data_IF_008423932450
#
_entry.id   IF_008423932450
#
_cell.length_a   1.000
_cell.length_b   1.000
_cell.length_c   1.000
_cell.angle_alpha   90.00
_cell.angle_beta   90.00
_cell.angle_gamma   90.00
#
_symmetry.space_group_name_H-M   'P 1'
#
loop_
_entity.id
_entity.type
_entity.pdbx_description
1 polymer ?
#
# COMPACT_ATOMS: atom_id res chain seq x y z
N UNK A 1 66.64 28.00 16.86
CA UNK A 1 66.53 28.50 18.19
C UNK A 1 65.47 29.37 18.44
N UNK A 2 64.23 28.34 19.34
CA UNK A 2 63.41 29.00 20.01
C UNK A 2 63.72 30.14 21.30
N UNK A 3 63.05 31.14 21.51
CA UNK A 3 63.11 31.81 22.53
C UNK A 3 62.07 31.75 23.07
N UNK A 4 61.83 30.92 24.38
CA UNK A 4 60.75 31.26 25.36
C UNK A 4 60.56 32.37 26.70
N UNK A 5 59.21 32.90 26.36
CA UNK A 5 59.04 34.06 27.55
C UNK A 5 58.34 33.79 28.49
N UNK A 6 58.71 33.51 29.32
CA UNK A 6 58.04 32.88 30.99
C UNK A 6 56.98 34.51 31.42
N UNK A 7 56.22 34.26 31.39
CA UNK A 7 55.59 35.05 32.68
C UNK A 7 54.83 34.63 34.16
N UNK A 8 54.90 35.44 35.45
CA UNK A 8 54.98 34.84 36.66
C UNK A 8 53.58 34.79 37.06
N UNK A 9 53.47 33.71 37.71
CA UNK A 9 51.93 33.18 38.94
C UNK A 9 52.45 34.88 39.73
N UNK A 10 50.45 35.32 40.14
CA UNK A 10 49.99 35.60 41.46
C UNK A 10 48.91 34.58 41.78
N UNK A 11 49.08 34.55 42.75
CA UNK A 11 47.92 33.65 44.10
C UNK A 11 47.42 34.99 44.53
N UNK A 12 46.71 35.32 44.96
CA UNK A 12 45.66 34.55 45.86
C UNK A 12 44.41 35.01 45.87
N UNK A 13 42.71 34.82 46.30
CA UNK A 13 42.14 34.86 47.59
C UNK A 13 40.99 34.35 47.31
N UNK A 14 41.12 33.08 48.11
CA UNK A 14 39.25 32.38 47.80
C UNK A 14 38.72 33.31 49.77
N UNK A 15 37.59 33.53 48.92
CA UNK A 15 36.77 33.74 50.02
C UNK A 15 35.85 32.36 50.24
N UNK A 16 35.14 31.25 51.11
CA UNK A 16 34.47 31.04 50.91
C UNK A 16 32.84 31.72 51.70
N UNK A 17 31.85 31.59 51.11
CA UNK A 17 30.42 32.09 52.13
C UNK A 17 29.27 30.86 51.69
N UNK A 18 28.90 30.35 52.80
CA UNK A 18 28.29 29.34 52.86
C UNK A 18 26.49 29.70 52.08
N UNK A 19 26.49 28.75 51.26
CA UNK A 19 24.65 28.83 50.79
C UNK A 19 23.59 28.51 52.03
N UNK A 20 22.46 29.15 52.01
CA UNK A 20 21.38 28.23 51.89
C UNK A 20 20.29 27.95 50.85
N UNK A 21 20.70 26.46 50.06
CA UNK A 21 18.83 26.43 49.44
C UNK A 21 17.66 27.33 49.08
N UNK A 22 17.66 27.37 47.84
CA UNK A 22 15.89 27.29 47.62
C UNK A 22 16.17 27.12 45.94
N UNK A 23 16.07 26.44 45.38
CA UNK A 23 15.97 26.23 43.57
C UNK A 23 16.65 25.11 42.90
N UNK A 24 16.46 24.04 43.29
CA UNK A 24 17.13 22.42 42.89
C UNK A 24 15.98 22.14 41.83
N UNK A 25 15.41 23.36 40.58
CA UNK A 25 14.82 22.82 39.67
C UNK A 25 15.64 21.62 39.36
N UNK A 26 15.48 20.27 39.58
CA UNK A 26 15.89 19.18 39.35
C UNK A 26 15.95 19.35 37.89
N UNK A 27 16.98 19.64 37.02
CA UNK A 27 17.20 18.47 35.66
C UNK A 27 17.10 17.15 36.29
N UNK A 28 15.69 17.17 35.67
CA UNK A 28 15.55 15.49 35.40
C UNK A 28 16.47 14.72 33.95
N UNK A 29 17.25 14.22 34.40
CA UNK A 29 18.27 13.42 33.00
C UNK A 29 17.20 13.26 32.26
N UNK A 30 17.16 13.86 30.90
CA UNK A 30 16.63 13.55 29.56
C UNK A 30 15.94 12.57 29.72
N UNK A 31 14.73 12.79 29.51
CA UNK A 31 13.59 11.12 30.17
C UNK A 31 14.52 10.58 28.03
N UNK A 32 14.84 9.31 28.13
CA UNK A 32 15.20 8.94 27.39
C UNK A 32 13.84 8.46 26.31
N UNK A 33 13.17 9.57 25.60
CA UNK A 33 12.04 8.46 24.63
C UNK A 33 12.40 8.00 23.92
N UNK A 34 12.49 6.65 24.66
CA UNK A 34 12.69 5.37 23.88
C UNK A 34 11.30 5.09 23.47
N UNK A 35 10.99 6.14 22.27
CA UNK A 35 9.67 6.14 21.65
C UNK A 35 9.81 4.55 20.99
N UNK A 36 9.22 3.81 21.64
CA UNK A 36 8.98 1.77 21.55
C UNK A 36 9.08 1.78 20.43
N UNK A 37 10.63 1.23 19.80
CA UNK A 37 10.54 0.77 18.52
C UNK A 37 9.10 -0.05 18.00
N UNK A 38 8.31 0.44 17.43
CA UNK A 38 7.52 -0.21 16.84
C UNK A 38 8.16 -1.56 16.03
N UNK A 39 7.97 -3.10 16.59
CA UNK A 39 8.13 -3.69 15.54
C UNK A 39 8.12 -3.92 14.30
N UNK A 40 9.33 -3.87 13.42
CA UNK A 40 9.18 -4.30 12.08
C UNK A 40 8.39 -3.42 10.86
N UNK A 41 8.29 -2.40 10.84
CA UNK A 41 7.29 -1.45 9.85
C UNK A 41 8.47 -1.36 9.02
N UNK A 42 8.47 -2.20 7.60
CA UNK A 42 9.58 -2.28 6.59
C UNK A 42 9.67 -0.65 5.45
N UNK A 43 11.15 -0.57 5.65
CA UNK A 43 11.18 0.66 5.59
C UNK A 43 11.40 0.69 3.79
N UNK A 44 10.29 1.97 3.50
CA UNK A 44 9.75 1.97 2.02
C UNK A 44 10.92 2.61 1.41
N UNK A 45 11.37 2.40 -0.48
CA UNK A 45 12.38 3.36 -0.85
C UNK A 45 11.29 4.59 -1.07
N UNK A 46 11.74 5.56 -1.38
CA UNK A 46 11.63 6.79 -1.87
C UNK A 46 10.87 6.51 -3.09
N UNK A 47 9.58 6.98 -4.01
CA UNK A 47 9.10 6.97 -4.95
C UNK A 47 9.81 7.95 -5.93
N UNK A 48 10.50 7.23 -7.10
CA UNK A 48 11.16 7.65 -8.13
C UNK A 48 10.01 8.01 -9.15
N UNK A 49 10.39 8.84 -10.29
CA UNK A 49 10.09 8.87 -11.91
C UNK A 49 10.05 7.30 -12.70
N UNK A 50 11.45 6.56 -11.90
CA UNK A 50 11.70 5.18 -12.98
C UNK A 50 10.28 4.27 -11.60
N UNK A 51 10.11 4.88 -10.81
CA UNK A 51 9.31 4.22 -10.06
C UNK A 51 8.13 3.73 -10.80
N UNK A 52 7.41 5.20 -11.50
CA UNK A 52 6.40 5.50 -11.58
C UNK A 52 6.18 4.85 -12.84
N UNK A 53 7.31 4.38 -13.70
CA UNK A 53 7.29 3.93 -14.93
C UNK A 53 7.21 2.81 -15.37
N UNK A 54 7.72 2.20 -14.11
CA UNK A 54 7.47 0.43 -13.58
C UNK A 54 6.77 0.23 -13.73
N UNK A 55 5.58 0.93 -12.93
CA UNK A 55 4.37 0.80 -12.36
C UNK A 55 3.30 0.60 -13.64
N UNK A 56 3.61 2.09 -13.95
CA UNK A 56 2.51 2.33 -15.75
C UNK A 56 2.89 1.05 -16.44
N UNK A 57 4.39 0.51 -16.14
CA UNK A 57 4.80 -0.72 -17.48
C UNK A 57 3.77 -1.98 -16.92
N UNK A 58 4.30 -2.20 -15.75
CA UNK A 58 3.47 -3.25 -15.49
C UNK A 58 1.96 -3.55 -15.70
N UNK A 59 1.09 -2.37 -15.10
CA UNK A 59 -0.03 -2.45 -15.53
C UNK A 59 -0.87 -2.77 -17.41
N UNK A 60 -0.09 -1.85 -17.40
CA UNK A 60 0.07 -2.13 -19.37
C UNK A 60 0.44 -3.48 -19.59
N UNK A 61 1.26 -4.43 -19.37
CA UNK A 61 1.61 -5.49 -19.92
C UNK A 61 1.12 -6.92 -19.48
N UNK A 62 0.42 -5.94 -17.68
CA UNK A 62 -0.50 -7.64 -17.11
C UNK A 62 -2.19 -7.69 -17.58
N UNK A 63 -2.37 -6.44 -17.75
CA UNK A 63 -3.43 -6.03 -17.45
C UNK A 63 -4.45 -5.69 -18.82
N UNK A 64 -5.54 -6.17 -19.76
CA UNK A 64 -6.09 -5.47 -20.89
C UNK A 64 -6.20 -3.46 -20.71
N UNK A 65 -5.58 -2.90 -21.40
CA UNK A 65 -4.62 -1.85 -21.44
C UNK A 65 -5.79 -0.86 -22.04
N UNK A 66 -6.73 -1.19 -22.48
CA UNK A 66 -8.01 -0.03 -22.67
C UNK A 66 -8.79 -0.65 -21.23
N UNK A 67 -9.06 -1.53 -20.33
CA UNK A 67 -9.53 -1.13 -19.21
C UNK A 67 -8.88 -0.61 -17.80
N UNK A 68 -9.41 0.29 -17.41
CA UNK A 68 -8.82 1.13 -16.69
C UNK A 68 -9.04 0.52 -15.23
N UNK A 69 -10.17 -0.37 -14.95
CA UNK A 69 -10.02 -1.61 -13.91
C UNK A 69 -9.24 -2.31 -13.99
N UNK A 70 -8.76 -2.91 -14.71
CA UNK A 70 -7.44 -3.28 -14.69
C UNK A 70 -6.24 -2.75 -14.21
N UNK A 71 -6.33 -1.62 -15.08
CA UNK A 71 -4.70 -1.10 -14.53
C UNK A 71 -4.69 -0.97 -13.09
N UNK A 72 -5.81 -0.52 -12.84
CA UNK A 72 -6.18 -0.12 -11.05
C UNK A 72 -5.70 -1.53 -10.63
N UNK A 73 -6.40 -2.90 -11.22
CA UNK A 73 -6.27 -3.75 -10.01
C UNK A 73 -5.04 -4.30 -10.27
N UNK A 74 -4.21 -4.27 -10.84
CA UNK A 74 -2.71 -4.22 -11.36
C UNK A 74 -1.91 -3.91 -10.52
N UNK A 75 -1.91 -2.10 -10.66
CA UNK A 75 -1.33 -1.41 -9.65
C UNK A 75 -1.56 -1.81 -8.06
N UNK A 76 -2.72 -2.20 -7.81
CA UNK A 76 -2.74 -2.38 -6.29
C UNK A 76 -2.34 -3.46 -5.67
N UNK A 77 -2.25 -4.47 -6.71
CA UNK A 77 -1.30 -5.60 -6.37
C UNK A 77 -0.01 -4.93 -6.42
N UNK A 78 0.47 -4.65 -7.16
CA UNK A 78 2.28 -3.93 -6.76
C UNK A 78 2.36 -3.54 -5.52
N UNK A 79 1.59 -1.96 -5.27
CA UNK A 79 1.55 -1.77 -4.17
C UNK A 79 1.10 -2.41 -2.88
N UNK A 80 0.09 -3.46 -2.71
CA UNK A 80 0.34 -4.35 -2.04
C UNK A 80 1.32 -5.45 -1.49
N UNK A 81 2.05 -5.60 -2.69
CA UNK A 81 3.24 -6.50 -2.71
C UNK A 81 4.74 -6.10 -2.08
N UNK A 82 4.65 -3.84 -2.28
CA UNK A 82 5.44 -3.24 -1.74
C UNK A 82 5.29 -3.12 -0.46
N UNK A 83 3.73 -3.31 -0.04
CA UNK A 83 3.63 -2.79 1.61
C UNK A 83 4.21 -4.22 2.47
N UNK A 84 4.28 -5.20 1.58
CA UNK A 84 4.36 -6.33 2.48
C UNK A 84 6.30 -7.00 2.72
N UNK A 85 6.37 -7.37 3.61
CA UNK A 85 7.57 -7.99 4.38
C UNK A 85 8.55 -9.18 3.07
N UNK A 86 7.42 -9.57 2.54
CA UNK A 86 7.97 -10.72 2.12
C UNK A 86 8.25 -10.09 0.16
N UNK A 87 8.41 -8.65 -0.03
CA UNK A 87 8.68 -8.34 -1.46
C UNK A 87 9.54 -7.55 -0.94
N UNK A 88 10.24 -6.66 -2.07
CA UNK A 88 11.73 -5.80 -2.54
C UNK A 88 10.66 -4.06 -1.65
N UNK A 89 11.88 -3.60 -1.53
CA UNK A 89 11.06 -2.32 -1.10
C UNK A 89 11.00 -0.77 -1.77
N UNK A 90 11.05 -1.57 -3.06
CA UNK A 90 10.84 -0.23 -3.98
C UNK A 90 9.83 -1.05 -5.61
N UNK A 91 9.13 0.05 -6.43
CA UNK A 91 8.38 -0.32 -6.93
C UNK A 91 9.21 -1.50 -7.97
N UNK A 92 9.89 -0.73 -8.29
CA UNK A 92 11.04 -1.11 -9.54
C UNK A 92 11.42 -2.49 -9.39
N UNK A 93 11.91 -2.92 -7.47
CA UNK A 93 11.94 -3.69 -7.56
C UNK A 93 10.81 -5.08 -7.36
N UNK A 94 9.73 -4.68 -6.92
CA UNK A 94 8.63 -5.90 -7.12
C UNK A 94 8.45 -6.21 -8.17
N UNK A 95 8.23 -5.53 -9.54
CA UNK A 95 8.31 -5.24 -11.00
C UNK A 95 8.91 -6.08 -11.49
N UNK A 96 10.62 -6.14 -10.98
CA UNK A 96 11.64 -6.38 -11.52
C UNK A 96 11.89 -7.85 -11.11
N UNK A 97 11.06 -8.45 -9.92
CA UNK A 97 11.57 -9.99 -9.45
C UNK A 97 10.90 -10.52 -10.87
N UNK A 98 12.22 -12.02 -10.84
CA UNK A 98 11.91 -12.81 -11.74
C UNK A 98 10.86 -13.67 -12.25
N UNK A 99 9.83 -13.72 -13.22
CA UNK A 99 8.62 -14.41 -13.42
C UNK A 99 7.75 -13.95 -12.59
N UNK A 100 7.78 -12.64 -11.85
CA UNK A 100 6.80 -12.16 -11.80
C UNK A 100 5.44 -12.18 -12.77
N UNK A 101 6.11 -10.92 -13.16
CA UNK A 101 5.45 -9.90 -14.25
C UNK A 101 5.85 -10.69 -15.88
N UNK A 102 5.57 -10.09 -16.91
CA UNK A 102 5.80 -10.24 -18.72
C UNK A 102 6.92 -10.11 -18.38
N UNK A 103 7.56 -11.19 -19.69
CA UNK A 103 8.72 -11.71 -19.77
C UNK A 103 8.90 -9.97 -20.45
N UNK A 104 10.09 -9.26 -20.07
CA UNK A 104 10.18 -7.95 -20.77
C UNK A 104 9.74 -6.92 -20.40
N UNK A 105 9.17 -6.86 -19.39
CA UNK A 105 8.07 -5.81 -18.40
C UNK A 105 8.72 -4.56 -18.55
N UNK A 106 9.30 -4.39 -18.25
CA UNK A 106 11.15 -3.24 -18.10
C UNK A 106 11.51 -2.54 -19.09
N UNK A 107 11.42 -3.82 -20.30
CA UNK A 107 12.44 -2.96 -21.45
C UNK A 107 11.36 -3.17 -22.77
N UNK A 108 10.33 -3.74 -23.25
CA UNK A 108 9.68 -3.86 -24.08
C UNK A 108 8.64 -2.13 -24.59
N UNK A 109 8.52 -1.92 -25.35
CA UNK A 109 8.06 -0.89 -25.91
C UNK A 109 6.24 -0.75 -25.18
N UNK A 110 5.86 -0.22 -25.15
CA UNK A 110 4.60 0.48 -25.34
C UNK A 110 3.91 1.27 -26.02
N UNK A 111 2.74 1.45 -26.39
CA UNK A 111 2.04 2.16 -27.33
C UNK A 111 1.34 3.60 -26.42
N UNK A 112 1.77 4.42 -27.60
CA UNK A 112 1.76 5.92 -26.67
C UNK A 112 0.23 6.20 -26.73
N UNK A 113 -0.80 5.91 -26.91
CA UNK A 113 -1.94 5.99 -26.49
C UNK A 113 -2.63 5.41 -25.09
N UNK A 114 -2.26 3.97 -25.25
CA UNK A 114 -2.33 3.16 -24.25
C UNK A 114 -1.16 3.44 -22.81
N UNK A 115 -0.14 3.81 -23.40
CA UNK A 115 1.11 3.91 -22.24
C UNK A 115 -0.11 5.16 -21.77
N UNK A 116 0.24 6.39 -22.39
CA UNK A 116 -0.72 7.33 -21.57
C UNK A 116 -1.61 7.30 -20.53
N UNK A 117 -2.67 6.24 -21.03
CA UNK A 117 -3.45 6.10 -20.03
C UNK A 117 -3.08 4.95 -18.67
N UNK A 118 -2.00 4.50 -18.54
CA UNK A 118 -1.23 3.34 -17.99
C UNK A 118 -0.67 4.49 -16.79
N UNK A 119 -0.15 5.43 -17.50
CA UNK A 119 0.82 6.76 -16.66
C UNK A 119 0.09 7.42 -15.62
N UNK A 120 -1.19 7.96 -16.19
CA UNK A 120 -2.61 8.65 -15.44
C UNK A 120 -2.60 7.78 -14.35
N UNK A 121 -3.31 6.76 -14.84
CA UNK A 121 -3.90 5.60 -13.60
C UNK A 121 -2.25 5.18 -12.56
N UNK A 122 -1.28 5.41 -13.16
CA UNK A 122 -0.11 5.27 -12.17
C UNK A 122 -0.10 6.36 -11.19
N UNK A 123 -0.51 7.54 -11.82
CA UNK A 123 -0.15 8.79 -10.66
C UNK A 123 -1.46 8.74 -9.73
N UNK A 124 -2.44 8.34 -10.32
CA UNK A 124 -3.65 8.25 -9.11
C UNK A 124 -3.39 7.05 -8.21
N UNK A 125 -2.75 5.59 -8.56
CA UNK A 125 -1.83 5.03 -7.61
C UNK A 125 -1.40 5.39 -6.35
N UNK A 126 -0.51 6.33 -7.46
CA UNK A 126 1.04 6.54 -6.47
C UNK A 126 0.43 7.47 -5.37
N UNK A 127 -1.07 8.55 -5.84
CA UNK A 127 -1.74 9.61 -4.84
C UNK A 127 -2.34 8.54 -4.14
N UNK A 128 -2.71 7.04 -4.01
CA UNK A 128 -3.43 6.33 -2.99
C UNK A 128 -4.63 5.55 -3.11
N UNK A 129 -5.01 5.84 -4.71
CA UNK A 129 -6.10 5.31 -4.97
C UNK A 129 -5.67 3.49 -5.34
N UNK A 130 -6.79 2.84 -5.36
CA UNK A 130 -6.50 1.16 -5.09
C UNK A 130 -8.18 0.81 -5.68
N UNK A 131 -7.93 -0.30 -6.17
CA UNK A 131 -8.89 -0.63 -6.77
C UNK A 131 -9.90 -1.50 -5.31
N UNK A 132 -11.21 -1.06 -5.66
CA UNK A 132 -12.19 -1.59 -4.33
C UNK A 132 -11.93 -3.48 -4.30
N UNK A 133 -12.57 -4.12 -4.86
CA UNK A 133 -12.55 -5.28 -5.13
C UNK A 133 -11.24 -5.84 -4.99
N UNK A 134 -10.03 -5.49 -5.23
CA UNK A 134 -8.83 -6.08 -5.33
C UNK A 134 -8.48 -6.52 -3.50
N UNK A 135 -8.39 -5.12 -3.07
CA UNK A 135 -8.46 -5.36 -1.55
C UNK A 135 -6.99 -6.33 -1.33
N UNK A 136 -6.78 -6.88 -0.11
CA UNK A 136 -4.93 -7.72 -0.09
C UNK A 136 -4.48 -8.48 -1.12
N UNK A 137 -5.35 -8.54 -2.14
CA UNK A 137 -4.61 -9.47 -3.41
C UNK A 137 -3.34 -9.14 -3.54
N UNK A 138 -2.64 -10.29 -3.70
CA UNK A 138 -0.92 -10.25 -4.12
C UNK A 138 -1.16 -10.72 -5.28
N UNK A 139 -1.71 -11.47 -5.67
CA UNK A 139 -1.24 -12.55 -7.14
C UNK A 139 -3.09 -12.01 -7.89
N UNK A 140 -2.35 -12.54 -8.99
CA UNK A 140 -3.66 -12.98 -9.98
C UNK A 140 -3.11 -13.72 -10.88
N UNK A 141 -3.92 -14.55 -12.11
CA UNK A 141 -3.48 -14.87 -13.22
C UNK A 141 -4.56 -14.47 -14.61
N UNK A 142 -4.76 -14.89 -15.40
CA UNK A 142 -5.79 -14.78 -16.44
C UNK A 142 -6.69 -15.63 -16.34
N UNK A 143 -7.85 -14.43 -16.44
CA UNK A 143 -9.36 -15.38 -16.21
C UNK A 143 -9.38 -16.66 -17.22
N UNK A 144 -10.37 -17.28 -16.80
CA UNK A 144 -10.90 -18.23 -17.26
C UNK A 144 -9.47 -19.92 -17.09
N UNK A 145 -8.27 -19.95 -16.72
CA UNK A 145 -7.31 -20.31 -16.35
C UNK A 145 -7.87 -21.12 -14.94
N UNK A 146 -7.45 -22.47 -15.21
CA UNK A 146 -8.00 -23.26 -13.35
C UNK A 146 -6.69 -23.68 -12.93
N UNK A 147 -6.31 -23.94 -11.95
CA UNK A 147 -4.76 -24.63 -11.58
C UNK A 147 -5.43 -25.42 -10.19
N UNK A 148 -4.74 -26.48 -9.96
CA UNK A 148 -4.74 -27.68 -8.79
C UNK A 148 -4.88 -26.69 -7.35
N UNK A 149 -4.15 -25.42 -7.65
CA UNK A 149 -3.93 -25.29 -5.61
C UNK A 149 -5.23 -25.16 -5.07
N UNK A 150 -5.60 -25.58 -3.96
CA UNK A 150 -6.47 -25.40 -3.15
C UNK A 150 -6.67 -24.37 -2.05
N UNK A 151 -5.53 -23.72 -1.60
CA UNK A 151 -5.03 -22.18 -1.45
C UNK A 151 -5.73 -20.87 -1.83
N UNK A 152 -5.59 -20.65 -3.47
CA UNK A 152 -6.24 -19.64 -4.15
C UNK A 152 -7.97 -19.04 -3.45
N UNK A 153 -7.93 -17.88 -3.06
CA UNK A 153 -9.34 -17.72 -2.93
C UNK A 153 -9.54 -15.88 -3.37
N UNK A 154 -10.26 -16.47 -4.42
CA UNK A 154 -10.43 -15.55 -5.22
C UNK A 154 -11.00 -14.71 -4.74
N UNK A 155 -11.04 -12.93 -4.90
CA UNK A 155 -11.72 -11.46 -4.58
C UNK A 155 -12.17 -10.66 -5.91
N UNK A 156 -11.83 -10.69 -6.81
CA UNK A 156 -12.04 -9.70 -7.78
C UNK A 156 -11.37 -10.71 -9.52
N UNK A 157 -12.58 -10.26 -10.29
CA UNK A 157 -12.22 -10.39 -11.55
C UNK A 157 -12.27 -8.59 -12.40
N UNK A 158 -11.32 -8.63 -12.97
CA UNK A 158 -10.77 -7.22 -13.87
C UNK A 158 -9.72 -7.32 -14.89
N UNK A 159 -9.61 -6.40 -15.54
CA UNK A 159 -8.60 -6.49 -17.01
C UNK A 159 -8.59 -7.75 -17.63
N UNK A 160 -9.36 -8.53 -17.71
CA UNK A 160 -8.88 -10.08 -17.77
C UNK A 160 -8.09 -11.12 -16.73
N UNK A 161 -8.03 -10.56 -15.87
CA UNK A 161 -7.55 -11.16 -14.45
C UNK A 161 -8.40 -11.69 -13.68
N UNK A 162 -8.38 -12.63 -12.77
CA UNK A 162 -8.62 -13.21 -12.00
C UNK A 162 -7.63 -12.92 -10.66
N UNK A 163 -7.89 -12.34 -9.60
CA UNK A 163 -7.33 -11.63 -8.36
C UNK A 163 -7.93 -12.65 -7.06
N UNK A 164 -6.74 -12.91 -6.42
CA UNK A 164 -6.62 -13.82 -5.89
C UNK A 164 -5.75 -13.42 -3.88
N UNK A 165 -6.10 -13.92 -2.91
CA UNK A 165 -5.10 -14.05 -1.95
C UNK A 165 -4.97 -15.72 -1.54
N UNK A 166 -3.73 -15.98 -1.10
CA UNK A 166 -3.13 -17.23 -0.81
C UNK A 166 -3.35 -17.31 0.88
N UNK A 167 -4.40 -18.74 0.93
CA UNK A 167 -4.79 -18.32 2.26
C UNK A 167 -4.41 -19.84 2.93
N UNK A 168 -3.59 -20.45 3.89
CA UNK A 168 -3.16 -21.68 4.68
C UNK A 168 -4.70 -22.31 4.41
N UNK A 169 -4.18 -23.85 4.52
CA UNK A 169 -5.16 -24.98 3.97
C UNK A 169 -5.93 -24.92 5.29
N UNK A 170 -5.56 -24.17 6.34
CA UNK A 170 -6.14 -24.40 7.81
C UNK A 170 -7.21 -23.52 8.12
N UNK A 171 -7.45 -22.40 7.32
CA UNK A 171 -7.73 -21.10 7.82
C UNK A 171 -9.24 -20.93 6.77
N UNK A 172 -9.96 -22.27 6.58
CA UNK A 172 -10.99 -22.61 6.21
C UNK A 172 -12.56 -21.96 6.86
N UNK A 173 -12.66 -21.29 6.74
CA UNK A 173 -14.50 -20.26 6.88
C UNK A 173 -14.59 -19.41 8.22
N UNK A 174 -14.33 -17.96 8.33
CA UNK A 174 -14.76 -17.29 9.10
C UNK A 174 -14.05 -16.22 9.93
N UNK A 175 -12.62 -16.38 9.43
CA UNK A 175 -11.86 -14.95 9.55
C UNK A 175 -11.06 -14.17 8.87
N UNK A 176 -12.35 -13.28 8.59
CA UNK A 176 -11.96 -12.05 7.55
C UNK A 176 -10.35 -11.52 8.67
N UNK A 177 -9.44 -11.74 7.70
CA UNK A 177 -8.45 -10.70 8.26
C UNK A 177 -8.74 -9.02 8.57
N UNK A 178 -8.71 -9.40 10.04
CA UNK A 178 -9.00 -7.63 10.52
C UNK A 178 -8.15 -6.51 9.83
N UNK A 179 -9.17 -5.97 8.55
CA UNK A 179 -8.70 -4.32 7.89
C UNK A 179 -7.72 -3.74 9.06
N UNK A 180 -6.21 -4.12 8.85
CA UNK A 180 -5.56 -2.90 9.71
C UNK A 180 -5.47 -1.92 9.01
N UNK A 181 -6.40 -0.43 9.43
CA UNK A 181 -6.30 0.31 8.63
C UNK A 181 -5.31 1.14 8.29
N UNK A 182 -4.52 1.69 7.19
CA UNK A 182 -3.43 2.36 6.98
C UNK A 182 -3.29 3.15 7.79
N UNK A 183 -2.13 3.10 8.13
CA UNK A 183 -1.55 4.88 9.16
C UNK A 183 -2.42 5.53 8.84
N UNK A 184 -2.49 6.45 7.59
CA UNK A 184 -2.99 7.35 7.07
C UNK A 184 -4.97 7.20 7.43
N UNK A 185 -5.14 6.30 7.12
CA UNK A 185 -6.58 5.62 8.18
C UNK A 185 -6.93 5.99 9.14
N UNK A 186 -5.59 5.61 9.99
CA UNK A 186 -5.50 6.06 11.86
C UNK A 186 -5.41 6.92 11.91
N UNK A 187 -4.52 7.97 11.40
CA UNK A 187 -4.84 9.38 11.78
C UNK A 187 -5.68 10.22 11.59
N UNK A 188 -6.79 9.90 10.07
CA UNK A 188 -8.12 10.39 9.51
C UNK A 188 -9.33 10.05 10.78
N UNK A 189 -8.60 9.01 11.41
CA UNK A 189 -10.37 8.25 11.87
C UNK A 189 -9.71 8.87 13.74
N UNK A 190 -8.33 9.34 14.15
CA UNK A 190 -8.01 10.18 15.23
C UNK A 190 -8.14 11.70 15.39
N UNK A 191 -8.07 12.11 14.36
CA UNK A 191 -8.82 13.83 14.20
C UNK A 191 -10.07 13.26 14.21
N UNK A 192 -11.11 13.04 13.59
CA UNK A 192 -12.90 12.52 13.88
C UNK A 192 -13.60 12.19 14.80
N UNK A 193 -12.09 12.08 15.91
CA UNK A 193 -13.04 11.55 17.29
C UNK A 193 -12.97 12.51 18.24
N UNK A 194 -13.00 14.04 17.80
CA UNK A 194 -12.89 15.28 18.54
C UNK A 194 -14.12 16.31 18.43
N UNK A 195 -14.75 15.78 17.14
CA UNK A 195 -16.04 16.64 17.05
C UNK A 195 -17.56 16.50 17.31
N UNK A 196 -17.77 17.15 18.65
CA UNK A 196 -18.91 17.19 19.19
C UNK A 196 -20.21 16.78 17.90
N UNK A 197 -21.20 16.32 18.58
CA UNK A 197 -22.48 15.81 18.09
C UNK A 197 -23.19 16.97 17.47
N UNK A 198 -23.11 17.20 15.74
CA UNK A 198 -23.69 17.79 15.27
C UNK A 198 -25.04 16.72 14.49
N UNK A 199 -26.19 16.71 15.15
CA UNK A 199 -27.29 16.21 14.02
C UNK A 199 -27.65 16.61 12.79
N UNK A 200 -27.37 15.99 12.38
CA UNK A 200 -27.47 16.29 10.92
C UNK A 200 -28.91 15.41 10.22
N UNK A 201 -29.93 16.15 10.40
CA UNK A 201 -30.89 15.05 9.59
C UNK A 201 -30.51 15.35 7.95
N UNK A 202 -30.45 14.09 7.12
CA UNK A 202 -30.25 13.40 6.24
C UNK A 202 -31.82 12.58 5.76
N UNK A 203 -32.06 13.37 4.48
CA UNK A 203 -33.07 13.27 3.62
C UNK A 203 -32.54 11.69 2.53
N UNK A 204 -33.34 10.71 2.73
CA UNK A 204 -32.67 9.30 1.95
C UNK A 204 -32.91 9.67 0.31
N UNK A 205 -31.50 9.80 -0.44
CA UNK A 205 -31.38 9.92 -1.70
C UNK A 205 -31.35 8.60 -2.06
N UNK A 206 -32.46 8.02 -2.98
CA UNK A 206 -32.55 7.10 -3.27
C UNK A 206 -31.33 7.32 -4.96
N UNK A 207 -30.02 6.17 -4.48
CA UNK A 207 -28.85 6.19 -5.65
C UNK A 207 -29.74 4.82 -6.32
N UNK A 208 -29.44 4.81 -7.24
CA UNK A 208 -29.66 4.18 -8.26
C UNK A 208 -28.96 3.32 -9.09
N UNK A 209 -28.97 1.85 -8.42
CA UNK A 209 -27.87 0.87 -8.53
C UNK A 209 -27.90 0.70 -10.02
N UNK A 210 -26.51 0.94 -11.13
CA UNK A 210 -25.92 0.39 -12.06
C UNK A 210 -25.85 -1.05 -11.99
N UNK A 211 -26.50 -1.63 -13.11
CA UNK A 211 -26.82 -3.26 -13.23
C UNK A 211 -25.68 -4.03 -13.77
N UNK A 212 -24.53 -3.23 -13.34
CA UNK A 212 -23.05 -4.13 -13.93
C UNK A 212 -21.87 -4.24 -13.41
N UNK A 213 -22.57 -5.18 -12.03
CA UNK A 213 -21.65 -5.63 -10.72
C UNK A 213 -22.17 -7.05 -10.67
N UNK A 214 -21.67 -7.41 -11.06
CA UNK A 214 -21.52 -9.12 -10.17
C UNK A 214 -21.17 -9.58 -8.98
N UNK A 215 -22.33 -9.88 -8.39
CA UNK A 215 -22.19 -10.18 -6.81
C UNK A 215 -20.68 -11.03 -6.84
N UNK A 216 -19.76 -10.12 -4.90
CA UNK A 216 -19.38 -10.69 -4.76
C UNK A 216 -18.84 -12.52 -4.17
N UNK A 217 -20.48 -12.56 -3.90
CA UNK A 217 -20.49 -14.32 -3.48
C UNK A 217 -20.10 -15.36 -4.59
N UNK A 218 -20.59 -14.97 -6.10
CA UNK A 218 -20.51 -15.86 -7.27
C UNK A 218 -18.57 -16.49 -7.33
N UNK A 219 -17.88 -15.69 -7.00
CA UNK A 219 -16.66 -16.09 -7.47
C UNK A 219 -16.26 -17.18 -6.51
N UNK A 220 -16.56 -17.64 -5.57
CA UNK A 220 -16.51 -18.83 -5.07
C UNK A 220 -15.08 -19.67 -4.32
N UNK A 221 -15.13 -20.92 -4.20
CA UNK A 221 -13.39 -21.90 -4.32
C UNK A 221 -13.38 -21.84 -5.99
N UNK A 222 -12.03 -22.21 -6.18
CA UNK A 222 -11.54 -22.42 -7.53
C UNK A 222 -12.11 -23.04 -8.83
N UNK A 223 -13.04 -23.68 -8.44
CA UNK A 223 -14.14 -24.35 -9.21
C UNK A 223 -15.31 -23.75 -10.13
N UNK A 224 -15.67 -22.09 -9.70
CA UNK A 224 -16.80 -21.51 -9.51
C UNK A 224 -16.30 -20.33 -10.77
N UNK A 225 -15.29 -19.92 -11.11
CA UNK A 225 -14.65 -18.70 -12.22
C UNK A 225 -15.28 -19.42 -13.61
N UNK A 226 -15.06 -20.24 -14.19
CA UNK A 226 -15.77 -20.58 -15.25
C UNK A 226 -17.40 -19.85 -15.70
N UNK A 227 -18.03 -20.26 -14.56
CA UNK A 227 -19.64 -19.81 -14.96
C UNK A 227 -19.52 -18.22 -14.91
N UNK A 228 -19.09 -17.78 -14.39
CA UNK A 228 -19.19 -16.08 -14.24
C UNK A 228 -18.65 -15.24 -15.13
N UNK A 229 -17.52 -15.58 -15.90
CA UNK A 229 -16.71 -15.39 -17.35
C UNK A 229 -17.67 -15.42 -18.41
N UNK A 230 -18.32 -16.24 -18.30
CA UNK A 230 -19.87 -16.65 -19.89
C UNK A 230 -20.73 -15.91 -19.73
N UNK A 231 -21.11 -15.31 -18.57
CA UNK A 231 -22.19 -14.52 -18.29
C UNK A 231 -22.25 -12.61 -18.76
N UNK A 232 -20.92 -12.37 -19.05
CA UNK A 232 -20.53 -11.20 -18.96
C UNK A 232 -20.31 -11.27 -20.50
N UNK A 233 -20.31 -11.97 -21.62
CA UNK A 233 -20.26 -11.84 -22.85
C UNK A 233 -21.48 -12.05 -23.85
N UNK A 234 -23.04 -12.29 -22.80
CA UNK A 234 -23.86 -12.68 -23.62
C UNK A 234 -24.64 -11.58 -24.11
N UNK A 235 -24.71 -10.28 -23.64
CA UNK A 235 -25.60 -8.99 -24.02
C UNK A 235 -25.02 -7.87 -25.38
N UNK A 236 -25.16 -8.88 -26.43
CA UNK A 236 -25.12 -8.35 -27.74
C UNK A 236 -26.37 -6.99 -27.79
N UNK A 237 -25.87 -5.84 -28.50
CA UNK A 237 -26.67 -4.75 -28.85
C UNK A 237 -27.77 -5.11 -29.91
N UNK A 238 -29.20 -5.63 -29.96
CA UNK A 238 -30.18 -5.41 -31.02
C UNK A 238 -30.33 -4.13 -31.19
#
# INVERSE_FOLDING_TARGET
MTRNRTFPITAALAVLATAPHLGACSLMPAGVDTTGSLPDRKQLAAVTSADRDCLARAMYFESNRSSEEGLLAVGTVVMNRLEAPAYPNSICGVVGQKRQFAAGVLHKPMRDKEREKAVQVADAILAGERHEKVGGAMFFHTAGYTFSYRNMHYVALAGGNAFYEKRPWYDREGATPRRVPSAATQLAQAQSGSAGSARWTSHPVRVARNPQQTPLAELGPARNICRVAAAETGRSPG
#
